data_IF_784114663683
#
_entry.id   IF_784114663683
#
_cell.length_a   1.000
_cell.length_b   1.000
_cell.length_c   1.000
_cell.angle_alpha   90.00
_cell.angle_beta   90.00
_cell.angle_gamma   90.00
#
_symmetry.space_group_name_H-M   'P 1'
#
loop_
_entity.id
_entity.type
_entity.pdbx_description
1 polymer ?
#
# COMPACT_ATOMS: atom_id res chain seq x y z
N UNK A 1 -28.85 11.64 -79.32
CA UNK A 1 -28.13 12.74 -80.01
C UNK A 1 -26.64 12.67 -79.10
N UNK A 2 -25.70 11.86 -79.68
CA UNK A 2 -24.92 11.82 -80.41
C UNK A 2 -24.57 13.11 -80.55
N UNK A 3 -22.81 13.09 -80.13
CA UNK A 3 -21.48 13.46 -81.05
C UNK A 3 -20.52 14.20 -79.98
N UNK A 4 -19.51 13.90 -79.94
CA UNK A 4 -18.49 13.04 -80.49
C UNK A 4 -17.24 13.02 -80.16
N UNK A 5 -16.26 12.20 -80.39
CA UNK A 5 -15.43 12.07 -79.97
C UNK A 5 -13.87 12.44 -80.30
N UNK A 6 -12.71 12.54 -80.00
CA UNK A 6 -11.41 13.01 -79.85
C UNK A 6 -11.10 14.49 -80.46
N UNK A 7 -9.74 14.60 -79.70
CA UNK A 7 -8.50 14.71 -80.77
C UNK A 7 -6.99 14.21 -79.41
N UNK A 8 -6.25 12.99 -80.01
CA UNK A 8 -5.18 12.70 -79.67
C UNK A 8 -4.12 14.08 -79.82
N UNK A 9 -3.17 14.36 -79.17
CA UNK A 9 -2.07 14.86 -79.28
C UNK A 9 -0.88 14.63 -78.81
N UNK A 10 0.04 13.91 -79.53
CA UNK A 10 1.45 13.15 -79.26
C UNK A 10 2.74 14.51 -79.60
N UNK A 11 3.38 15.27 -78.71
CA UNK A 11 4.59 15.57 -79.21
C UNK A 11 5.71 15.72 -78.16
N UNK A 12 6.44 14.77 -77.77
CA UNK A 12 7.94 14.85 -78.42
C UNK A 12 9.12 15.39 -77.41
N UNK A 13 9.85 14.51 -77.20
CA UNK A 13 10.97 15.19 -76.67
C UNK A 13 11.77 15.92 -77.67
N UNK A 14 12.18 16.95 -76.81
CA UNK A 14 13.84 17.21 -76.65
C UNK A 14 13.14 19.20 -76.04
N UNK A 15 14.51 19.55 -75.25
CA UNK A 15 14.55 20.85 -74.42
C UNK A 15 15.20 20.78 -73.34
N UNK A 16 16.59 20.39 -73.30
CA UNK A 16 17.74 20.07 -72.26
C UNK A 16 17.94 22.10 -72.33
N UNK A 17 18.45 22.19 -70.93
CA UNK A 17 18.97 23.27 -70.67
C UNK A 17 18.39 24.07 -70.07
N UNK A 18 19.05 24.57 -68.25
CA UNK A 18 19.60 25.35 -67.11
C UNK A 18 18.84 26.52 -67.28
N UNK A 19 18.31 26.53 -65.56
CA UNK A 19 18.43 27.20 -64.96
C UNK A 19 18.18 27.16 -63.56
N UNK A 20 19.51 27.25 -62.80
CA UNK A 20 19.67 27.20 -61.21
C UNK A 20 18.60 28.08 -60.37
N UNK A 21 18.37 27.61 -59.34
CA UNK A 21 18.43 27.95 -58.03
C UNK A 21 16.89 27.69 -57.07
N UNK A 22 17.52 27.08 -55.94
CA UNK A 22 16.77 26.85 -54.84
C UNK A 22 15.61 25.79 -54.77
N UNK A 23 16.34 24.70 -54.68
CA UNK A 23 15.32 23.75 -53.94
C UNK A 23 15.35 23.92 -52.64
N UNK A 24 13.98 24.34 -52.14
CA UNK A 24 13.35 24.13 -51.20
C UNK A 24 12.99 22.68 -50.48
N UNK A 25 13.61 22.34 -49.78
CA UNK A 25 13.48 20.90 -48.79
C UNK A 25 12.12 20.85 -48.32
N UNK A 26 10.84 20.65 -49.15
CA UNK A 26 9.73 20.32 -48.84
C UNK A 26 10.40 18.68 -47.47
N UNK A 27 10.27 18.90 -46.21
CA UNK A 27 10.72 17.39 -46.06
C UNK A 27 9.22 17.38 -45.47
N UNK A 28 8.71 16.57 -46.29
CA UNK A 28 7.80 15.38 -46.29
C UNK A 28 7.70 14.95 -44.31
N UNK A 29 6.89 15.71 -43.51
CA UNK A 29 6.94 15.55 -42.17
C UNK A 29 5.61 14.15 -42.08
N UNK A 30 6.24 12.90 -42.67
CA UNK A 30 5.50 11.80 -42.11
C UNK A 30 5.41 11.79 -40.66
N UNK A 31 3.77 11.50 -39.80
CA UNK A 31 3.38 11.55 -38.88
C UNK A 31 4.28 10.30 -38.43
N UNK A 32 5.48 10.64 -37.65
CA UNK A 32 5.88 9.67 -36.68
C UNK A 32 4.77 8.78 -36.06
N UNK A 33 3.83 7.41 -36.53
CA UNK A 33 3.21 6.75 -35.92
C UNK A 33 4.02 6.23 -34.29
N UNK A 34 3.01 7.25 -33.11
CA UNK A 34 3.44 7.03 -32.10
C UNK A 34 2.80 5.57 -31.76
N UNK A 35 3.61 4.20 -32.00
CA UNK A 35 3.34 3.50 -31.40
C UNK A 35 2.84 3.55 -29.95
N UNK A 36 1.69 3.32 -29.15
CA UNK A 36 1.61 3.51 -28.40
C UNK A 36 2.30 2.11 -27.77
N UNK A 37 3.25 2.75 -26.93
CA UNK A 37 3.89 1.29 -26.49
C UNK A 37 2.87 0.55 -25.48
N UNK A 38 2.93 -1.06 -25.57
CA UNK A 38 2.01 -1.73 -25.00
C UNK A 38 2.05 -1.68 -23.79
N UNK A 39 1.62 -0.85 -22.42
CA UNK A 39 1.84 -0.44 -21.22
C UNK A 39 1.92 -2.36 -21.02
N UNK A 40 2.90 -2.28 -19.62
CA UNK A 40 3.02 -3.64 -19.27
C UNK A 40 1.75 -3.73 -17.79
N UNK A 41 0.37 -4.46 -18.33
CA UNK A 41 -0.08 -5.17 -17.14
C UNK A 41 0.31 -5.79 -15.67
N UNK A 42 0.04 -4.79 -14.47
CA UNK A 42 0.24 -5.53 -13.28
C UNK A 42 -1.12 -5.62 -12.21
N UNK A 43 -1.19 -6.71 -11.51
CA UNK A 43 -2.32 -6.95 -10.95
C UNK A 43 -1.54 -6.71 -9.34
N UNK A 44 -2.08 -5.61 -8.58
CA UNK A 44 -1.77 -5.84 -7.47
C UNK A 44 -2.66 -5.65 -5.98
N UNK A 45 -2.22 -6.17 -5.53
CA UNK A 45 -3.28 -6.31 -4.11
C UNK A 45 -3.29 -4.74 -3.11
N UNK A 46 -4.27 -4.99 -3.06
CA UNK A 46 -4.22 -3.77 -1.42
C UNK A 46 -4.00 -4.77 0.10
N UNK A 47 -3.36 -4.70 1.20
CA UNK A 47 -3.57 -5.62 2.18
C UNK A 47 -4.86 -5.14 2.91
N UNK A 48 -5.42 -4.46 2.74
CA UNK A 48 -7.28 -4.15 3.43
C UNK A 48 -8.11 -3.89 2.38
N UNK A 49 -8.98 -3.01 2.87
CA UNK A 49 -9.62 -2.52 1.97
C UNK A 49 -9.37 -0.80 1.71
N UNK A 50 -9.94 -0.11 0.59
CA UNK A 50 -9.16 1.26 0.42
C UNK A 50 -9.82 2.28 1.30
N UNK A 51 -9.03 2.48 2.70
CA UNK A 51 -9.45 3.49 3.54
C UNK A 51 -7.95 3.22 4.35
N UNK A 52 -8.13 4.18 5.32
CA UNK A 52 -6.73 4.57 6.41
C UNK A 52 -5.38 4.48 5.21
N UNK A 53 -4.72 3.96 5.34
CA UNK A 53 -3.06 3.84 5.21
C UNK A 53 -2.73 3.14 3.73
N UNK A 54 -4.09 2.91 2.89
CA UNK A 54 -3.92 2.02 1.57
C UNK A 54 -4.18 3.20 0.60
N UNK A 55 -4.76 4.27 0.51
CA UNK A 55 -5.60 5.06 -0.43
C UNK A 55 -4.18 5.72 -1.23
N UNK A 56 -3.07 6.01 -0.48
CA UNK A 56 -1.69 6.11 -1.55
C UNK A 56 -1.63 5.34 -2.46
N UNK A 57 -1.56 4.21 -2.86
CA UNK A 57 -1.88 3.11 -3.76
C UNK A 57 -2.35 4.39 -4.85
N UNK A 58 -3.83 4.69 -5.04
CA UNK A 58 -4.61 4.75 -5.56
C UNK A 58 -3.88 6.51 -6.87
N UNK A 59 -3.09 7.19 -5.51
CA UNK A 59 -2.62 8.19 -6.31
C UNK A 59 -0.95 7.91 -6.79
N UNK A 60 -0.50 7.02 -6.54
CA UNK A 60 0.55 6.26 -7.50
C UNK A 60 0.75 5.81 -8.62
N UNK A 61 -0.91 5.33 -9.19
CA UNK A 61 -1.46 5.38 -10.02
C UNK A 61 -0.81 6.03 -11.79
N UNK A 62 -0.54 7.55 -11.53
CA UNK A 62 -0.48 8.69 -12.24
C UNK A 62 1.04 8.34 -12.74
N UNK A 63 1.68 7.89 -11.58
CA UNK A 63 3.02 7.45 -12.01
C UNK A 63 3.37 6.54 -12.53
N UNK A 64 2.52 5.24 -12.20
CA UNK A 64 3.00 4.07 -12.83
C UNK A 64 2.45 4.00 -14.09
N UNK A 65 1.44 5.02 -14.18
CA UNK A 65 1.01 5.14 -15.86
C UNK A 65 1.89 5.91 -16.47
N UNK A 66 2.87 6.73 -16.00
CA UNK A 66 3.69 7.15 -16.71
C UNK A 66 5.14 6.34 -16.64
N UNK A 67 5.72 5.79 -16.50
CA UNK A 67 6.20 4.62 -16.17
C UNK A 67 6.35 3.47 -17.45
N UNK A 68 5.11 3.23 -17.79
CA UNK A 68 4.46 2.47 -18.70
C UNK A 68 3.56 1.46 -18.40
N UNK A 69 3.29 1.21 -17.40
CA UNK A 69 2.55 0.59 -16.31
C UNK A 69 1.06 0.92 -16.10
N UNK A 70 0.28 -0.80 -16.78
CA UNK A 70 -1.19 -0.42 -16.30
C UNK A 70 -1.76 -1.55 -14.91
N UNK A 71 -1.48 -0.49 -13.97
CA UNK A 71 -1.76 -1.30 -12.57
C UNK A 71 -3.36 -1.57 -12.06
N UNK A 72 -3.72 -2.74 -12.63
CA UNK A 72 -5.13 -3.02 -11.44
C UNK A 72 -5.08 -3.38 -10.23
N UNK A 73 -5.60 -2.08 -9.46
CA UNK A 73 -5.92 -2.18 -8.09
C UNK A 73 -6.56 -3.29 -7.79
N UNK A 74 -6.08 -3.96 -7.01
CA UNK A 74 -7.53 -5.11 -6.30
C UNK A 74 -7.98 -4.73 -4.31
N UNK A 75 -8.92 -4.88 -3.92
CA UNK A 75 -9.08 -4.88 -2.83
C UNK A 75 -8.13 -6.42 -1.71
N UNK A 76 -7.83 -5.51 -0.43
CA UNK A 76 -7.85 -6.31 0.05
C UNK A 76 -8.56 -7.02 0.77
N UNK A 77 -8.42 -8.31 2.00
CA UNK A 77 -9.03 -9.16 2.86
C UNK A 77 -8.71 -8.94 4.14
N UNK A 78 -6.87 -8.54 4.32
CA UNK A 78 -6.11 -8.98 4.99
C UNK A 78 -4.84 -9.06 4.57
N UNK A 79 -3.94 -8.56 5.23
CA UNK A 79 -2.31 -9.07 5.23
C UNK A 79 -2.09 -10.47 4.71
N UNK A 80 -2.26 -11.35 5.65
CA UNK A 80 -2.22 -12.36 5.81
C UNK A 80 -2.75 -13.00 4.30
N UNK A 81 -3.88 -12.87 4.12
CA UNK A 81 -4.32 -13.03 2.77
C UNK A 81 -3.71 -12.47 1.79
N UNK A 82 -3.40 -11.45 1.29
CA UNK A 82 -2.50 -10.84 0.35
C UNK A 82 -0.84 -11.60 0.40
N UNK A 83 -0.49 -11.29 1.22
CA UNK A 83 1.22 -12.58 1.26
C UNK A 83 0.29 -13.64 0.75
N UNK A 84 -0.34 -14.65 1.01
CA UNK A 84 -0.57 -15.93 0.50
C UNK A 84 -0.61 -15.93 -0.88
N UNK A 85 -1.67 -15.03 -1.74
CA UNK A 85 -1.49 -14.68 -2.68
C UNK A 85 -0.93 -14.11 -3.65
N UNK A 86 -0.23 -13.23 -3.45
CA UNK A 86 1.37 -13.20 -4.09
C UNK A 86 2.33 -14.00 -3.65
N UNK A 87 2.46 -14.99 -2.95
CA UNK A 87 2.94 -16.47 -2.97
C UNK A 87 2.40 -17.14 -3.83
N UNK A 88 1.49 -17.31 -4.33
CA UNK A 88 0.58 -18.14 -4.99
C UNK A 88 0.71 -17.99 -6.87
N UNK A 89 1.56 -16.18 -6.71
CA UNK A 89 1.50 -15.68 -7.75
C UNK A 89 0.09 -14.73 -8.83
N UNK A 90 -1.19 -14.89 -7.53
CA UNK A 90 -1.75 -14.01 -8.23
C UNK A 90 -1.80 -12.57 -8.25
N UNK A 91 -1.17 -12.41 -8.01
CA UNK A 91 -0.31 -10.92 -7.66
C UNK A 91 0.99 -10.68 -8.03
N UNK A 92 1.39 -9.95 -8.92
CA UNK A 92 2.56 -9.61 -9.15
C UNK A 92 3.19 -8.95 -7.91
N UNK A 93 2.45 -8.05 -7.36
CA UNK A 93 2.63 -6.86 -6.27
C UNK A 93 2.00 -6.98 -5.28
N UNK A 94 1.62 -6.48 -3.83
CA UNK A 94 0.46 -5.58 -3.43
C UNK A 94 1.89 -4.94 -2.22
N UNK A 95 0.82 -4.55 -1.08
CA UNK A 95 1.30 -3.67 -0.30
C UNK A 95 0.42 -4.47 1.53
N UNK A 96 0.78 -5.76 1.38
CA UNK A 96 0.49 -6.27 3.04
C UNK A 96 1.46 -5.63 3.96
N UNK A 97 1.16 -5.83 5.27
CA UNK A 97 1.90 -5.66 6.22
C UNK A 97 3.32 -6.26 6.30
N UNK A 98 4.56 -5.58 6.64
CA UNK A 98 6.06 -6.37 6.30
C UNK A 98 6.17 -7.65 7.30
N UNK A 99 5.22 -7.72 8.77
CA UNK A 99 5.45 -8.69 9.66
C UNK A 99 4.79 -10.04 8.74
N UNK A 100 3.45 -9.59 8.29
CA UNK A 100 3.28 -11.00 7.39
C UNK A 100 3.87 -11.27 6.22
N UNK A 101 4.84 -10.87 5.45
CA UNK A 101 5.63 -11.51 4.81
C UNK A 101 6.94 -11.87 5.66
N UNK A 102 6.98 -11.13 6.10
CA UNK A 102 8.00 -12.53 7.69
C UNK A 102 7.80 -13.56 8.03
N UNK A 103 6.62 -13.46 8.57
CA UNK A 103 5.98 -14.51 8.56
C UNK A 103 6.16 -15.83 7.81
N UNK A 104 5.12 -15.49 6.53
CA UNK A 104 5.14 -16.18 5.27
C UNK A 104 6.84 -16.86 4.83
N UNK A 105 7.79 -15.67 5.30
CA UNK A 105 9.31 -16.26 5.03
C UNK A 105 9.97 -17.63 6.07
N UNK A 106 9.46 -17.71 7.57
CA UNK A 106 9.87 -18.21 8.56
C UNK A 106 9.11 -19.71 7.75
N UNK A 107 7.75 -19.82 6.88
CA UNK A 107 7.17 -20.78 6.80
C UNK A 107 7.42 -21.28 5.80
N UNK A 108 8.76 -20.62 5.09
CA UNK A 108 9.29 -21.13 3.84
C UNK A 108 9.18 -20.78 2.19
N UNK A 109 8.24 -19.64 2.54
CA UNK A 109 7.98 -18.90 1.48
C UNK A 109 8.59 -17.52 0.49
N UNK A 110 9.38 -17.79 -0.09
CA UNK A 110 9.73 -16.12 -0.50
C UNK A 110 9.21 -14.97 -0.79
N UNK A 111 9.30 -14.08 -0.14
CA UNK A 111 8.92 -13.13 -0.27
C UNK A 111 9.84 -11.87 -0.29
N UNK A 112 9.66 -10.87 -1.03
CA UNK A 112 10.42 -9.67 -1.12
C UNK A 112 10.11 -8.63 -1.01
N UNK A 113 10.39 -7.33 -0.12
CA UNK A 113 10.06 -6.34 -0.11
C UNK A 113 11.19 -4.81 -0.76
N UNK A 114 10.49 -4.28 -1.54
CA UNK A 114 10.86 -3.44 -2.59
C UNK A 114 10.74 -1.78 -1.82
N UNK A 115 10.40 -1.60 -0.35
CA UNK A 115 10.39 -0.36 0.41
C UNK A 115 9.37 -0.63 1.68
N UNK A 116 9.53 -0.33 2.63
CA UNK A 116 8.38 0.32 3.17
C UNK A 116 7.93 1.67 3.40
N UNK A 117 6.60 1.67 3.27
CA UNK A 117 5.66 2.67 3.12
C UNK A 117 5.10 2.68 4.10
N UNK A 118 4.93 2.68 4.95
CA UNK A 118 4.58 3.02 6.66
C UNK A 118 5.47 2.28 7.92
N UNK A 119 5.99 2.81 8.79
CA UNK A 119 6.92 2.37 9.98
C UNK A 119 6.36 2.33 11.17
N UNK A 120 4.85 1.88 11.32
CA UNK A 120 3.96 1.76 12.25
C UNK A 120 2.88 0.68 11.97
N UNK A 121 2.81 -0.41 12.01
CA UNK A 121 2.06 -0.94 12.15
C UNK A 121 0.48 -0.72 12.36
N UNK A 122 0.50 0.35 13.80
CA UNK A 122 -0.52 0.94 14.00
C UNK A 122 -1.61 -0.64 14.59
N UNK A 123 -1.11 -1.93 15.10
CA UNK A 123 -1.70 -2.88 15.27
C UNK A 123 -2.05 -2.78 16.39
N UNK A 124 -2.93 -3.07 17.07
CA UNK A 124 -3.55 -3.15 18.21
C UNK A 124 -4.82 -4.34 18.56
N UNK A 125 -5.16 -3.85 20.02
CA UNK A 125 -6.65 -4.11 20.79
C UNK A 125 -7.40 -2.79 20.81
N UNK A 126 -8.58 -2.30 20.49
CA UNK A 126 -9.31 -1.45 20.86
C UNK A 126 -10.60 -1.78 21.11
N UNK A 127 -11.11 -1.23 22.01
CA UNK A 127 -11.97 -1.22 23.29
C UNK A 127 -12.44 -0.21 23.56
N UNK A 128 -13.76 0.10 23.73
CA UNK A 128 -14.74 1.57 23.95
C UNK A 128 -14.03 1.93 25.08
N UNK A 129 -14.35 3.33 25.43
CA UNK A 129 -13.23 4.38 26.16
C UNK A 129 -14.29 3.87 27.63
N UNK A 130 -15.84 3.41 27.62
CA UNK A 130 -16.80 3.46 28.92
C UNK A 130 -16.14 1.94 29.24
N UNK A 131 -15.38 0.66 28.43
CA UNK A 131 -14.70 -0.34 28.78
C UNK A 131 -13.95 -0.50 30.19
N UNK A 132 -14.51 -1.71 31.18
CA UNK A 132 -14.01 -1.76 32.13
C UNK A 132 -12.41 -2.27 31.75
N UNK A 133 -12.32 -2.83 30.64
CA UNK A 133 -10.30 -2.65 30.15
C UNK A 133 -9.83 -1.64 29.85
N UNK A 134 -8.71 -0.89 31.12
CA UNK A 134 -8.02 -0.18 31.28
C UNK A 134 -6.28 -0.84 30.64
N UNK A 135 -6.13 -1.62 30.65
CA UNK A 135 -4.99 -2.24 30.74
C UNK A 135 -5.06 -3.63 29.34
N UNK A 136 -3.74 -4.21 29.23
CA UNK A 136 -3.90 -5.39 28.27
C UNK A 136 -4.18 -6.77 29.07
N UNK A 137 -3.54 -6.60 30.25
CA UNK A 137 -4.22 -7.78 31.18
C UNK A 137 -5.93 -8.16 31.66
N UNK A 138 -6.27 -7.15 31.43
CA UNK A 138 -7.80 -7.28 31.85
C UNK A 138 -8.83 -7.49 30.18
N UNK A 139 -7.60 -8.05 29.63
CA UNK A 139 -8.75 -8.91 28.32
C UNK A 139 -9.00 -10.54 29.10
N UNK A 140 -8.15 -10.66 29.95
CA UNK A 140 -8.86 -12.39 30.54
C UNK A 140 -10.31 -12.43 30.63
N UNK A 141 -10.85 -13.14 29.95
CA UNK A 141 -12.19 -13.45 29.75
C UNK A 141 -13.27 -12.69 29.12
N UNK A 142 -12.05 -11.66 28.25
CA UNK A 142 -13.30 -10.66 27.34
C UNK A 142 -13.49 -11.68 25.81
N UNK A 143 -14.40 -10.80 25.56
CA UNK A 143 -14.85 -11.44 23.83
C UNK A 143 -14.23 -10.00 22.95
N UNK A 144 -13.26 -10.94 22.52
CA UNK A 144 -12.13 -10.40 20.62
C UNK A 144 -12.88 -10.90 19.61
N UNK A 145 -13.20 -9.53 19.25
CA UNK A 145 -13.70 -9.66 17.52
C UNK A 145 -12.24 -9.38 16.92
N UNK A 146 -12.57 -10.83 15.91
CA UNK A 146 -11.00 -10.43 15.06
C UNK A 146 -11.44 -10.74 13.55
N UNK A 147 -11.30 -10.39 12.83
CA UNK A 147 -10.56 -11.34 11.11
C UNK A 147 -9.77 -11.71 11.33
N UNK A 148 -9.81 -12.70 10.36
CA UNK A 148 -8.82 -14.28 10.76
C UNK A 148 -7.51 -14.08 9.92
N UNK A 149 -8.01 -13.07 8.78
CA UNK A 149 -7.39 -13.07 7.76
C UNK A 149 -6.38 -11.57 7.81
N UNK A 150 -6.49 -11.01 8.54
CA UNK A 150 -6.03 -9.31 9.12
C UNK A 150 -4.65 -10.00 9.44
N UNK A 151 -4.18 -8.63 9.48
CA UNK A 151 -2.50 -8.85 9.48
C UNK A 151 -2.30 -8.63 10.65
N UNK A 152 -2.89 -8.69 11.58
CA UNK A 152 -2.53 -8.27 13.04
C UNK A 152 -2.88 -9.32 13.88
N UNK A 153 -3.79 -10.45 13.61
CA UNK A 153 -4.76 -11.25 13.81
C UNK A 153 -3.70 -12.46 14.40
N UNK A 154 -2.50 -12.45 13.53
CA UNK A 154 -1.61 -14.02 13.54
C UNK A 154 -1.00 -13.42 14.78
N UNK A 155 -0.60 -11.92 15.23
CA UNK A 155 0.33 -11.53 16.63
C UNK A 155 -0.45 -11.24 17.60
N UNK A 156 -1.56 -11.43 17.79
CA UNK A 156 -2.61 -10.98 18.99
C UNK A 156 -1.47 -12.45 19.83
N UNK A 157 -1.47 -14.04 19.44
CA UNK A 157 -0.87 -14.48 20.97
C UNK A 157 0.64 -13.96 21.53
N UNK A 158 1.28 -13.35 20.22
CA UNK A 158 2.73 -12.60 20.84
C UNK A 158 2.43 -11.31 21.83
N UNK A 159 0.80 -11.16 21.68
CA UNK A 159 0.86 -9.46 22.50
C UNK A 159 0.45 -10.23 23.53
N UNK A 160 -0.87 -10.94 23.52
CA UNK A 160 -0.88 -11.55 24.69
C UNK A 160 -0.19 -11.96 25.95
N UNK A 161 0.50 -12.88 25.01
CA UNK A 161 2.26 -13.81 26.13
C UNK A 161 2.65 -12.66 26.98
N UNK A 162 2.94 -11.28 26.62
CA UNK A 162 3.58 -10.21 27.41
C UNK A 162 2.46 -9.60 28.78
N UNK A 163 1.82 -10.31 29.03
CA UNK A 163 0.76 -10.12 30.05
C UNK A 163 0.17 -11.64 30.59
N UNK A 164 1.10 -12.59 30.48
CA UNK A 164 0.92 -13.47 30.76
C UNK A 164 -0.54 -13.96 30.63
N UNK A 165 -1.12 -13.89 28.86
CA UNK A 165 -2.29 -14.22 28.71
C UNK A 165 -1.79 -15.39 27.27
N UNK A 166 -2.98 -16.33 26.95
CA UNK A 166 -2.95 -17.03 25.70
C UNK A 166 -4.43 -16.87 25.40
N UNK A 167 -4.24 -17.14 24.05
CA UNK A 167 -5.30 -17.54 23.38
C UNK A 167 -6.69 -18.21 23.70
N UNK A 168 -6.50 -18.82 24.75
CA UNK A 168 -7.20 -19.65 25.86
C UNK A 168 -7.85 -19.08 27.00
N UNK A 169 -7.07 -17.59 27.13
CA UNK A 169 -7.59 -16.68 28.34
C UNK A 169 -8.80 -15.47 27.88
N UNK A 170 -9.09 -15.64 26.51
CA UNK A 170 -10.03 -14.67 26.01
C UNK A 170 -10.91 -15.56 24.83
N UNK A 171 -11.77 -14.82 25.00
CA UNK A 171 -13.08 -15.62 24.02
C UNK A 171 -13.15 -14.76 22.86
N UNK A 172 -12.26 -15.65 21.82
CA UNK A 172 -12.15 -15.10 20.51
C UNK A 172 -13.22 -15.33 19.88
N UNK A 173 -14.20 -14.07 18.69
CA UNK A 173 -14.87 -14.24 17.78
C UNK A 173 -14.31 -14.20 16.86
N UNK A 174 -14.80 -14.89 15.57
CA UNK A 174 -14.32 -14.63 13.62
C UNK A 174 -15.58 -13.64 13.89
N UNK A 175 -15.02 -12.29 13.10
CA UNK A 175 -15.61 -11.03 12.58
C UNK A 175 -15.19 -11.25 11.25
N UNK A 176 -16.25 -11.05 9.91
CA UNK A 176 -16.13 -10.67 8.71
C UNK A 176 -15.35 -8.92 8.80
N UNK A 177 -14.48 -8.89 7.73
CA UNK A 177 -13.98 -7.06 7.74
C UNK A 177 -14.70 -6.08 7.82
N UNK A 178 -16.10 -6.30 7.46
CA UNK A 178 -17.31 -5.24 7.12
C UNK A 178 -17.75 -4.70 8.50
N UNK A 179 -17.98 -5.76 9.07
CA UNK A 179 -18.94 -5.88 10.55
C UNK A 179 -17.78 -5.58 11.46
N UNK A 180 -16.66 -5.90 11.76
CA UNK A 180 -15.45 -6.14 13.18
C UNK A 180 -15.71 -4.49 13.81
N UNK A 181 -15.61 -3.55 13.10
CA UNK A 181 -16.39 -2.44 13.62
C UNK A 181 -17.76 -1.78 14.26
N UNK A 182 -18.49 -2.63 13.64
CA UNK A 182 -19.95 -2.45 13.88
C UNK A 182 -20.03 -3.32 15.24
N UNK A 183 -19.32 -4.75 15.45
CA UNK A 183 -19.78 -5.33 16.46
C UNK A 183 -19.04 -4.91 18.00
N UNK A 184 -18.25 -3.76 17.95
CA UNK A 184 -17.76 -3.18 18.80
C UNK A 184 -18.21 -2.15 19.19
N UNK A 185 -19.35 -1.39 18.46
CA UNK A 185 -19.94 -0.08 18.17
C UNK A 185 -21.36 -0.61 19.07
N UNK A 186 -21.86 -1.55 18.95
CA UNK A 186 -23.26 -1.96 18.37
C UNK A 186 -22.66 -3.39 20.37
N UNK A 187 -21.37 -3.78 20.64
CA UNK A 187 -21.53 -3.90 22.29
C UNK A 187 -21.56 -5.60 22.27
N UNK A 188 -21.35 -6.04 20.71
CA UNK A 188 -21.35 -7.35 20.70
C UNK A 188 -20.21 -8.19 20.78
N UNK A 189 -18.91 -7.43 21.21
CA UNK A 189 -17.56 -7.98 22.12
C UNK A 189 -17.03 -7.07 23.08
N UNK A 190 -16.34 -7.26 23.23
CA UNK A 190 -15.86 -6.36 24.40
C UNK A 190 -14.43 -5.37 23.64
N UNK A 191 -13.70 -5.68 22.79
CA UNK A 191 -12.53 -5.52 22.04
C UNK A 191 -12.74 -5.98 21.05
N UNK A 192 -11.69 -4.92 19.85
CA UNK A 192 -11.35 -5.94 18.65
C UNK A 192 -10.05 -5.89 18.49
N UNK A 193 -9.33 -6.76 17.81
CA UNK A 193 -8.58 -6.56 16.99
C UNK A 193 -8.13 -5.76 15.95
N UNK A 194 -7.38 -4.85 15.48
CA UNK A 194 -7.54 -4.20 14.29
C UNK A 194 -6.10 -3.69 14.04
N UNK A 195 -5.60 -2.65 12.65
CA UNK A 195 -4.97 -1.73 12.57
C UNK A 195 -5.89 -0.46 13.01
N UNK A 196 -5.29 0.21 14.33
CA UNK A 196 -5.75 1.38 14.65
C UNK A 196 -6.08 2.24 13.34
N UNK A 197 -5.10 2.40 12.45
CA UNK A 197 -5.36 3.45 11.20
C UNK A 197 -6.33 3.32 10.33
N UNK A 198 -7.01 2.12 10.22
CA UNK A 198 -8.28 1.57 9.62
C UNK A 198 -9.39 1.54 10.29
N UNK A 199 -9.49 1.14 11.61
CA UNK A 199 -10.54 0.74 12.62
C UNK A 199 -10.87 1.82 13.04
N UNK A 200 -10.33 2.81 13.74
CA UNK A 200 -10.49 4.48 14.54
C UNK A 200 -11.46 5.11 13.63
N UNK A 201 -10.78 5.98 12.37
CA UNK A 201 -11.92 6.71 11.31
C UNK A 201 -13.32 5.89 11.52
N UNK A 202 -13.92 4.70 12.02
CA UNK A 202 -15.23 4.12 11.44
C UNK A 202 -15.70 4.40 13.19
N UNK A 203 -14.98 3.82 14.23
CA UNK A 203 -15.07 4.40 15.18
C UNK A 203 -15.75 5.57 15.70
N UNK A 204 -15.25 6.77 15.10
CA UNK A 204 -14.69 7.90 15.54
C UNK A 204 -16.24 8.62 14.34
N UNK A 205 -16.29 8.52 13.66
CA UNK A 205 -17.73 8.51 12.95
C UNK A 205 -18.87 8.15 13.63
N UNK A 206 -18.39 7.21 14.02
CA UNK A 206 -19.93 6.73 14.96
C UNK A 206 -19.95 7.14 16.51
N UNK A 207 -19.40 8.06 16.83
CA UNK A 207 -19.28 8.55 18.34
C UNK A 207 -18.58 7.59 18.73
N UNK A 208 -18.05 6.43 19.07
CA UNK A 208 -16.72 6.08 19.34
C UNK A 208 -15.46 6.30 19.75
N UNK A 209 -14.86 7.31 20.27
CA UNK A 209 -13.37 7.21 20.50
C UNK A 209 -12.95 6.14 22.15
N UNK A 210 -12.06 5.26 21.06
CA UNK A 210 -12.00 3.75 21.69
C UNK A 210 -10.53 4.32 22.22
N UNK A 211 -10.12 3.27 23.28
CA UNK A 211 -9.15 3.45 23.92
C UNK A 211 -8.17 2.16 23.13
N UNK A 212 -6.98 2.28 22.66
CA UNK A 212 -6.11 1.25 21.73
C UNK A 212 -5.30 1.05 22.74
N UNK A 213 -4.64 -0.68 22.58
CA UNK A 213 -3.04 -1.00 23.05
C UNK A 213 -2.50 -1.61 21.99
N UNK A 214 -1.80 -0.47 21.37
CA UNK A 214 -0.76 -0.64 20.11
C UNK A 214 0.12 -1.56 20.52
N UNK A 215 0.31 -3.03 19.69
CA UNK A 215 1.69 -3.75 19.75
C UNK A 215 3.03 -2.92 20.09
N UNK A 216 2.92 -2.04 18.90
CA UNK A 216 4.27 -1.13 19.21
C UNK A 216 4.74 -0.45 20.37
N UNK A 217 3.64 -0.14 21.34
CA UNK A 217 4.46 0.15 22.69
C UNK A 217 4.53 -0.53 23.92
N UNK A 218 3.84 -2.31 23.33
CA UNK A 218 4.54 -3.26 24.30
C UNK A 218 5.83 -3.95 23.59
N UNK A 219 6.88 -3.39 22.96
CA UNK A 219 7.97 -4.29 22.05
C UNK A 219 7.24 -4.99 21.22
N UNK A 220 6.55 -4.63 19.79
CA UNK A 220 6.79 -5.24 19.45
C UNK A 220 6.83 -4.26 17.78
N UNK A 221 7.72 -3.91 17.61
CA UNK A 221 7.77 -2.19 16.65
C UNK A 221 7.82 -2.88 15.02
N UNK A 222 6.97 -3.29 14.67
CA UNK A 222 7.12 -3.68 13.64
C UNK A 222 6.49 -2.57 12.84
N UNK A 223 7.20 -2.61 10.92
CA UNK A 223 6.84 -1.98 9.49
C UNK A 223 5.72 -2.78 9.70
N UNK A 224 4.89 -1.51 8.80
CA UNK A 224 3.37 -1.85 8.61
C UNK A 224 3.72 -2.37 6.88
N UNK A 225 3.41 -1.39 6.09
CA UNK A 225 2.88 -1.71 4.43
C UNK A 225 4.40 -1.62 3.77
N UNK A 226 4.45 -3.08 3.22
CA UNK A 226 5.75 -2.52 2.10
C UNK A 226 5.51 -3.41 0.75
N UNK A 227 5.85 -2.46 -0.01
CA UNK A 227 5.49 -3.39 -1.86
C UNK A 227 6.55 -4.39 -2.01
N UNK A 228 5.82 -5.62 -1.68
CA UNK A 228 6.07 -7.06 -1.66
C UNK A 228 5.62 -7.29 -2.79
N UNK A 229 6.82 -8.67 -3.40
CA UNK A 229 6.42 -9.59 -4.64
C UNK A 229 6.97 -10.35 -4.36
N UNK A 230 7.66 -11.26 -5.32
CA UNK A 230 8.23 -12.38 -4.93
C UNK A 230 10.23 -12.32 -6.04
N UNK A 231 11.07 -13.21 -5.13
CA UNK A 231 12.39 -12.88 -5.08
C UNK A 231 12.61 -13.37 -7.19
N UNK A 232 11.56 -14.26 -6.90
CA UNK A 232 11.41 -14.69 -8.65
C UNK A 232 10.82 -13.74 -9.33
N UNK A 233 9.86 -12.81 -9.08
CA UNK A 233 9.70 -11.52 -10.10
C UNK A 233 10.33 -10.90 -10.31
N UNK A 234 10.80 -10.46 -8.86
CA UNK A 234 12.15 -9.52 -9.08
C UNK A 234 13.18 -9.97 -9.69
N UNK A 235 14.01 -10.98 -10.09
CA UNK A 235 15.09 -11.15 -10.71
C UNK A 235 14.75 -11.41 -11.94
N UNK A 236 13.48 -11.71 -12.53
CA UNK A 236 13.22 -11.61 -14.15
C UNK A 236 12.42 -10.23 -14.52
N UNK A 237 11.96 -9.42 -13.89
CA UNK A 237 11.18 -8.22 -13.97
C UNK A 237 11.83 -6.89 -13.04
N UNK A 238 13.13 -6.74 -12.99
CA UNK A 238 13.79 -6.19 -12.27
C UNK A 238 13.42 -4.56 -12.60
N UNK A 239 13.14 -4.48 -14.21
CA UNK A 239 12.94 -2.62 -14.47
C UNK A 239 11.40 -2.34 -14.16
N UNK A 240 10.28 -3.35 -14.05
CA UNK A 240 9.18 -3.35 -13.61
C UNK A 240 8.67 -3.25 -12.08
N UNK A 241 9.78 -3.64 -11.44
CA UNK A 241 9.95 -3.87 -10.33
C UNK A 241 10.84 -2.28 -9.51
N UNK A 242 11.55 -1.82 -10.31
CA UNK A 242 12.30 -0.22 -9.75
C UNK A 242 10.53 0.68 -10.38
N UNK A 243 10.57 0.37 -11.68
CA UNK A 243 9.24 1.16 -11.70
C UNK A 243 8.06 1.39 -10.83
N UNK A 244 7.88 0.09 -10.14
CA UNK A 244 6.83 0.36 -9.28
C UNK A 244 6.79 0.44 -7.92
N UNK A 245 8.21 0.16 -7.36
CA UNK A 245 8.78 1.06 -6.44
C UNK A 245 9.01 2.63 -5.94
N UNK A 246 9.40 3.12 -7.82
CA UNK A 246 9.42 4.41 -7.77
C UNK A 246 8.24 5.62 -7.66
N UNK A 247 7.00 4.68 -8.65
CA UNK A 247 5.97 5.16 -8.88
C UNK A 247 5.24 5.30 -7.62
N UNK A 248 5.46 4.42 -6.80
CA UNK A 248 4.45 4.25 -5.01
C UNK A 248 5.34 5.15 -4.21
N UNK A 249 6.57 5.07 -4.53
CA UNK A 249 7.30 6.45 -3.85
C UNK A 249 6.49 8.48 -4.05
N UNK A 250 6.50 8.22 -5.34
CA UNK A 250 6.16 9.56 -5.76
C UNK A 250 4.39 9.27 -5.20
N UNK A 251 3.83 8.02 -5.47
CA UNK A 251 2.78 8.37 -4.80
C UNK A 251 2.52 8.96 -3.31
N UNK A 252 3.22 8.32 -2.53
CA UNK A 252 3.33 8.25 -1.11
C UNK A 252 3.54 9.78 -0.85
N UNK A 253 4.89 9.85 -1.44
CA UNK A 253 4.74 11.96 -1.07
C UNK A 253 4.11 12.44 -1.75
N UNK A 254 2.94 12.41 -2.74
CA UNK A 254 2.09 13.12 -3.25
C UNK A 254 1.04 13.17 -2.23
N UNK A 255 0.46 11.77 -1.81
CA UNK A 255 -0.50 11.65 -0.59
C UNK A 255 0.00 12.15 1.00
N UNK A 256 1.37 12.98 1.49
CA UNK A 256 1.66 13.28 2.05
C UNK A 256 1.28 14.92 1.96
N UNK A 257 1.34 15.50 0.99
CA UNK A 257 1.40 16.73 0.50
C UNK A 257 0.25 16.92 0.20
N UNK A 258 -0.50 16.28 -0.50
CA UNK A 258 -2.00 16.46 -0.76
C UNK A 258 -2.86 15.53 -0.58
N UNK A 259 -3.07 15.59 0.67
CA UNK A 259 -4.27 14.33 1.26
C UNK A 259 -5.85 14.50 0.68
N UNK A 260 -6.12 16.25 0.60
CA UNK A 260 -7.65 15.92 -0.32
C UNK A 260 -7.37 15.73 -1.35
N UNK A 261 -7.00 15.67 -2.03
CA UNK A 261 -6.50 15.81 -3.97
C UNK A 261 -6.63 14.01 -3.75
N UNK A 262 -5.59 13.11 -2.53
CA UNK A 262 -5.71 11.61 -2.96
C UNK A 262 -7.14 11.38 -2.34
N UNK A 263 -7.66 12.02 -1.44
CA UNK A 263 -9.10 11.84 -1.65
C UNK A 263 -10.32 11.21 -2.46
N UNK A 264 -9.87 12.72 -3.76
CA UNK A 264 -10.55 12.81 -4.37
C UNK A 264 -10.09 12.36 -5.74
N UNK A 265 -9.18 11.56 -5.71
CA UNK A 265 -8.30 10.12 -6.51
C UNK A 265 -9.20 8.92 -6.64
N UNK A 266 -9.19 9.05 -5.25
CA UNK A 266 -9.99 7.52 -4.59
C UNK A 266 -11.13 7.40 -4.66
N UNK A 267 -12.05 8.69 -4.76
CA UNK A 267 -13.35 8.90 -5.19
C UNK A 267 -14.16 8.92 -6.69
N UNK A 268 -12.83 9.20 -7.60
CA UNK A 268 -13.20 8.42 -9.47
C UNK A 268 -12.68 7.36 -9.30
N UNK A 269 -11.80 6.90 -8.72
CA UNK A 269 -11.44 5.35 -8.87
C UNK A 269 -12.49 4.33 -8.34
N UNK A 270 -13.07 4.66 -7.26
CA UNK A 270 -14.04 4.00 -6.17
C UNK A 270 -15.37 4.86 -6.06
N UNK A 271 -16.20 5.59 -6.73
CA UNK A 271 -17.10 6.36 -6.65
C UNK A 271 -18.43 5.55 -5.68
N UNK A 272 -18.48 4.43 -5.69
CA UNK A 272 -19.37 3.89 -4.92
C UNK A 272 -18.88 4.01 -2.99
N UNK A 273 -17.77 4.84 -2.80
CA UNK A 273 -17.28 4.83 -1.50
C UNK A 273 -17.91 6.41 -0.98
N UNK A 274 -18.53 7.14 -2.13
CA UNK A 274 -19.27 8.45 -1.83
C UNK A 274 -20.81 8.62 -1.15
N UNK A 275 -21.13 7.05 -1.71
CA UNK A 275 -22.63 6.76 -0.53
C UNK A 275 -22.80 6.66 0.77
N UNK A 276 -21.83 6.73 1.22
CA UNK A 276 -21.76 7.07 3.15
C UNK A 276 -20.99 8.02 3.32
N UNK A 277 -22.13 8.92 3.84
CA UNK A 277 -22.06 10.49 4.46
C UNK A 277 -21.08 10.48 5.17
N UNK A 278 -20.57 9.70 5.78
CA UNK A 278 -19.18 10.00 6.61
C UNK A 278 -17.52 9.67 5.75
N UNK A 279 -17.83 9.28 4.18
CA UNK A 279 -17.17 8.34 4.05
C UNK A 279 -15.52 9.37 3.87
N UNK A 280 -15.73 10.91 3.71
CA UNK A 280 -15.03 12.01 3.61
C UNK A 280 -14.21 12.21 5.14
N UNK A 281 -14.94 12.02 5.82
CA UNK A 281 -14.44 12.31 7.57
C UNK A 281 -13.29 10.80 7.63
N UNK A 282 -13.68 9.85 7.55
CA UNK A 282 -13.43 8.65 7.99
C UNK A 282 -12.13 8.54 7.07
N UNK A 283 -11.77 8.94 5.44
CA UNK A 283 -10.50 8.69 4.65
C UNK A 283 -10.03 10.07 5.26
N UNK A 284 -10.09 11.07 5.70
CA UNK A 284 -9.44 12.47 6.28
C UNK A 284 -8.73 11.73 7.28
N UNK A 285 -9.66 11.22 8.12
CA UNK A 285 -9.13 10.45 9.71
C UNK A 285 -8.00 9.35 9.52
N UNK A 286 -8.09 8.50 8.21
CA UNK A 286 -6.92 7.50 8.11
C UNK A 286 -6.22 7.67 7.53
N UNK A 287 -5.82 8.74 6.62
CA UNK A 287 -5.20 9.62 6.29
C UNK A 287 -3.76 10.41 7.32
N UNK A 288 -4.74 10.87 7.80
CA UNK A 288 -4.13 11.62 9.11
C UNK A 288 -3.59 10.89 10.05
N UNK A 289 -3.81 9.63 10.55
CA UNK A 289 -3.29 8.78 11.12
C UNK A 289 -1.83 7.74 10.88
N UNK A 290 -2.25 7.89 9.13
CA UNK A 290 -1.52 7.33 8.27
C UNK A 290 -0.07 8.07 8.04
N UNK A 291 -0.65 9.13 7.83
CA UNK A 291 0.91 10.16 8.02
C UNK A 291 1.42 10.84 8.72
N UNK A 292 0.48 10.56 10.04
CA UNK A 292 1.26 10.90 11.96
C UNK A 292 2.73 9.86 11.55
N UNK A 293 1.73 8.54 11.31
CA UNK A 293 3.05 7.24 11.53
C UNK A 293 3.67 7.40 10.75
N UNK A 294 3.59 7.72 9.37
CA UNK A 294 4.87 8.03 8.59
C UNK A 294 6.06 8.27 8.98
N UNK A 295 5.92 9.20 9.45
CA UNK A 295 6.97 10.48 9.82
C UNK A 295 8.25 9.95 10.82
N UNK A 296 8.41 9.49 10.12
CA UNK A 296 9.89 7.91 10.89
C UNK A 296 11.46 8.67 10.50
N UNK A 297 11.95 8.20 11.02
CA UNK A 297 13.42 9.05 11.49
C UNK A 297 14.00 8.00 9.95
N UNK A 298 13.52 7.24 9.73
CA UNK A 298 14.33 6.20 7.99
C UNK A 298 13.55 7.09 7.06
N UNK A 299 12.01 7.66 7.20
CA UNK A 299 11.61 8.45 5.96
C UNK A 299 12.30 9.83 5.67
N UNK A 300 12.63 10.41 6.82
CA UNK A 300 12.93 11.83 6.84
C UNK A 300 14.63 12.21 6.36
N UNK A 301 15.38 10.99 7.12
CA UNK A 301 16.96 10.66 7.28
C UNK A 301 17.41 10.49 5.59
N UNK A 302 16.55 8.50 5.61
CA UNK A 302 16.92 8.01 4.38
C UNK A 302 16.43 8.60 3.18
N UNK A 303 14.80 8.70 2.95
CA UNK A 303 13.70 9.45 2.11
C UNK A 303 12.51 7.62 1.99
N UNK A 304 11.78 8.46 1.15
CA UNK A 304 10.74 7.76 0.94
C UNK A 304 11.07 6.41 0.23
N UNK A 305 10.41 5.10 1.31
CA UNK A 305 10.62 3.76 1.13
C UNK A 305 11.30 3.01 1.84
N UNK A 306 12.36 3.79 2.52
CA UNK A 306 13.99 3.38 3.18
C UNK A 306 13.31 2.36 4.01
N UNK A 307 14.15 0.83 4.12
CA UNK A 307 13.90 -0.11 5.42
C UNK A 307 15.14 -0.57 5.96
N UNK A 308 15.05 -0.24 7.07
CA UNK A 308 16.12 -0.52 7.97
C UNK A 308 16.43 -1.98 8.45
N UNK A 309 17.89 -2.16 7.86
CA UNK A 309 18.43 -3.75 8.52
C UNK A 309 18.22 -4.00 10.00
N UNK A 310 18.58 -3.19 10.41
CA UNK A 310 18.20 -3.33 12.59
C UNK A 310 17.02 -3.96 12.87
N UNK A 311 15.97 -2.71 12.16
CA UNK A 311 14.51 -3.09 12.25
C UNK A 311 14.35 -4.43 11.74
N UNK A 312 14.75 -4.74 10.74
CA UNK A 312 13.89 -6.25 9.76
C UNK A 312 14.88 -7.17 10.40
N UNK A 313 15.68 -7.36 10.93
CA UNK A 313 16.82 -8.13 11.96
C UNK A 313 15.24 -8.19 13.21
N UNK A 314 15.39 -7.21 13.95
CA UNK A 314 14.21 -7.32 14.83
C UNK A 314 13.19 -7.97 14.82
N UNK A 315 12.35 -7.71 13.64
CA UNK A 315 11.36 -7.98 13.69
C UNK A 315 11.20 -9.65 13.28
N UNK A 316 12.32 -9.70 12.53
CA UNK A 316 12.64 -11.26 12.14
C UNK A 316 12.60 -12.38 13.12
N UNK A 317 13.63 -12.22 14.06
CA UNK A 317 13.36 -12.61 15.62
C UNK A 317 12.66 -13.11 15.96
N UNK A 318 11.77 -11.88 16.27
CA UNK A 318 10.79 -11.73 17.17
C UNK A 318 9.67 -12.54 16.74
N UNK A 319 9.83 -12.30 14.96
CA UNK A 319 8.42 -13.61 14.33
C UNK A 319 8.90 -14.81 14.29
N UNK A 320 10.36 -15.34 14.30
CA UNK A 320 10.73 -16.48 14.60
C UNK A 320 10.60 -16.97 15.45
N UNK A 321 10.61 -16.59 16.65
CA UNK A 321 10.90 -16.82 18.07
C UNK A 321 9.33 -17.24 18.54
N UNK A 322 7.97 -16.66 17.81
CA UNK A 322 6.57 -16.67 18.54
C UNK A 322 5.80 -17.30 16.80
N UNK A 323 6.53 -17.54 15.58
CA UNK A 323 5.81 -18.25 15.02
C UNK A 323 6.62 -19.60 14.50
N UNK A 324 7.13 -19.44 14.41
CA UNK A 324 7.87 -20.71 14.35
C UNK A 324 7.93 -22.29 14.89
N UNK A 325 7.82 -23.06 13.97
CA UNK A 325 7.34 -24.37 14.41
C UNK A 325 8.60 -25.35 14.52
N UNK A 326 8.69 -26.58 14.92
CA UNK A 326 9.76 -27.36 15.28
C UNK A 326 10.56 -27.58 13.32
N UNK A 327 11.53 -27.36 13.25
CA UNK A 327 12.12 -27.71 12.01
C UNK A 327 12.08 -26.53 10.87
N UNK A 328 11.20 -25.26 11.34
CA UNK A 328 11.33 -23.98 10.25
C UNK A 328 12.60 -23.51 11.07
N UNK A 329 13.23 -22.59 9.60
CA UNK A 329 14.73 -22.17 9.57
C UNK A 329 14.29 -20.43 9.88
N UNK A 330 15.04 -20.49 10.58
CA UNK A 330 15.20 -18.47 10.92
C UNK A 330 15.66 -18.16 9.46
N UNK A 331 14.52 -16.90 8.09
CA UNK A 331 15.17 -16.23 7.83
C UNK A 331 16.65 -15.30 7.17
N UNK A 332 17.17 -15.32 6.70
CA UNK A 332 18.09 -14.33 6.56
C UNK A 332 17.28 -13.15 6.64
N UNK A 333 17.40 -11.92 7.75
CA UNK A 333 16.45 -10.86 7.36
C UNK A 333 16.98 -9.91 6.07
N UNK A 334 18.40 -10.33 5.35
CA UNK A 334 18.74 -9.35 4.84
C UNK A 334 18.59 -9.81 3.33
N UNK A 335 18.00 -11.16 3.24
CA UNK A 335 17.06 -11.41 2.00
C UNK A 335 15.46 -11.18 1.68
N UNK A 336 15.12 -10.47 3.16
CA UNK A 336 13.41 -10.46 2.77
C UNK A 336 13.28 -8.85 2.31
N UNK A 337 14.11 -7.86 2.15
CA UNK A 337 14.27 -6.84 1.76
C UNK A 337 15.34 -5.90 0.97
N UNK A 338 15.16 -4.80 0.18
CA UNK A 338 15.81 -4.16 -0.99
C UNK A 338 15.73 -2.91 -0.78
N UNK A 339 16.64 -2.19 -0.82
CA UNK A 339 16.57 -0.66 -0.46
C UNK A 339 16.98 -0.07 -2.11
N UNK A 340 17.49 -0.69 -2.98
CA UNK A 340 17.76 -0.78 -4.46
C UNK A 340 17.22 0.68 -5.33
N UNK A 341 16.06 0.41 -5.09
CA UNK A 341 14.81 1.23 -5.77
C UNK A 341 14.16 2.41 -4.98
N UNK A 342 14.57 2.48 -3.49
CA UNK A 342 13.94 3.47 -2.53
C UNK A 342 15.05 4.69 -1.96
N UNK A 343 14.81 5.49 -1.16
CA UNK A 343 15.31 6.54 -0.41
C UNK A 343 15.79 7.54 -1.24
N UNK A 344 15.46 7.32 -2.13
CA UNK A 344 16.47 8.51 -3.50
C UNK A 344 15.12 9.46 -3.18
N UNK A 345 14.05 8.86 -3.49
CA UNK A 345 13.20 10.57 -3.30
C UNK A 345 13.06 11.03 -1.66
N UNK A 346 13.05 12.43 -1.81
CA UNK A 346 13.15 12.97 -0.30
C UNK A 346 11.97 14.17 -0.06
N UNK A 347 11.59 14.46 0.96
CA UNK A 347 10.57 15.63 1.42
C UNK A 347 11.79 16.70 2.17
N UNK A 348 11.87 17.71 1.48
CA UNK A 348 12.50 18.90 2.16
C UNK A 348 11.74 18.91 3.51
N UNK A 349 12.62 19.89 4.75
CA UNK A 349 11.93 20.29 5.36
C UNK A 349 10.71 20.98 5.70
N UNK A 350 10.46 21.55 4.71
CA UNK A 350 9.20 22.92 4.47
C UNK A 350 8.27 21.87 4.35
N UNK A 351 8.21 20.41 3.48
CA UNK A 351 7.60 19.71 3.03
C UNK A 351 6.79 18.74 4.76
N UNK A 352 8.02 18.09 5.06
CA UNK A 352 7.67 17.58 6.70
C UNK A 352 7.10 18.57 7.48
N UNK A 353 7.50 20.05 8.07
CA UNK A 353 6.97 20.70 8.44
C UNK A 353 5.61 21.15 8.00
N UNK A 354 4.95 20.99 6.95
CA UNK A 354 3.95 21.07 6.49
C UNK A 354 3.15 19.84 6.57
N UNK A 355 3.72 18.64 6.62
CA UNK A 355 3.06 17.14 7.01
C UNK A 355 2.77 17.56 8.45
N UNK A 356 3.85 17.37 8.99
CA UNK A 356 3.71 17.30 10.70
C UNK A 356 2.65 18.50 11.44
N UNK A 357 2.32 20.12 10.63
CA UNK A 357 1.58 20.50 11.28
C UNK A 357 -0.23 19.93 10.60
N UNK A 358 -0.10 19.68 9.48
CA UNK A 358 -1.71 18.62 8.91
C UNK A 358 -1.81 17.51 9.88
N UNK A 359 -1.45 16.72 10.47
CA UNK A 359 -1.31 15.88 11.33
C UNK A 359 -1.18 15.55 12.56
N UNK A 360 -0.76 16.50 13.43
CA UNK A 360 -0.58 17.00 14.76
C UNK A 360 -1.53 16.35 15.21
N UNK A 361 -3.42 16.28 14.79
CA UNK A 361 -4.39 16.17 16.14
C UNK A 361 -4.46 14.40 15.63
N UNK A 362 -3.75 13.87 14.53
CA UNK A 362 -4.22 12.74 14.76
C UNK A 362 -2.99 11.67 14.90
N UNK A 363 -1.72 12.23 16.02
CA UNK A 363 -0.96 11.77 16.70
C UNK A 363 -1.86 10.28 17.53
N UNK A 364 -1.43 9.05 17.20
CA UNK A 364 -1.37 8.16 18.65
C UNK A 364 -0.45 7.94 19.48
N UNK A 365 -1.31 8.81 20.91
CA UNK A 365 -0.45 8.76 22.16
C UNK A 365 0.55 7.64 22.48
#
# INVERSE_FOLDING_TARGET
MRKDVSKIGTLSRRGFVAASGAAAAAGTFLPKKVFAQKKVAINYTLGWLPEGANIWSYAAKQFWTKAGLDVTIEKGTGSAAATQAITQGKYQFGIPATPNSIQQAVKGAALLSLGCFNYDTTMGVAVRPESPIKEPKDLKGKKLGSTLTSGEYPFLPMFLKKFGLTMNDIQSIALDNKVREVALIEKQCDGITCFVASALPKLVASGVNPRVFLYSKYGMPFYAHSLTTTPDYFAKEKGVCEAMAAGLAEGVKFALLNPQETIEILFKELPELKLASTAKEQLEIGMGVWAANYMSKEAMEKGVGYSDPAIYATMTDLIFETSGAAGDKKPDPNTLFTNEFVGKLKLTDAEWAKVKAGTAKYALG
#
